data_IF_130297222084
#
_entry.id   IF_130297222084
#
_cell.length_a   1.000
_cell.length_b   1.000
_cell.length_c   1.000
_cell.angle_alpha   90.00
_cell.angle_beta   90.00
_cell.angle_gamma   90.00
#
_symmetry.space_group_name_H-M   'P 1'
#
loop_
_entity.id
_entity.type
_entity.pdbx_description
1 polymer ?
#
# COMPACT_ATOMS: atom_id res chain seq x y z
N UNK A 1 -49.19 -0.61 -42.59
CA UNK A 1 -47.88 -1.03 -42.29
C UNK A 1 -47.70 -0.76 -40.84
N UNK A 2 -47.64 -1.17 -40.01
CA UNK A 2 -47.20 -0.77 -38.72
C UNK A 2 -45.92 -1.12 -38.36
N UNK A 3 -45.11 -0.41 -37.67
CA UNK A 3 -44.22 -0.10 -37.32
C UNK A 3 -42.94 -2.00 -36.98
N UNK A 4 -41.84 -1.19 -36.80
CA UNK A 4 -41.20 -1.07 -35.24
C UNK A 4 -39.73 -0.25 -35.16
N UNK A 5 -39.68 0.62 -35.11
CA UNK A 5 -38.61 1.44 -34.62
C UNK A 5 -38.17 1.04 -33.40
N UNK A 6 -37.25 -0.04 -33.20
CA UNK A 6 -36.59 -0.43 -31.46
C UNK A 6 -35.47 0.26 -31.48
N UNK A 7 -35.96 1.36 -30.89
CA UNK A 7 -35.80 1.66 -29.20
C UNK A 7 -34.08 1.42 -29.25
N UNK A 8 -33.32 1.94 -29.19
CA UNK A 8 -31.90 1.42 -27.78
C UNK A 8 -32.10 1.13 -26.38
N UNK A 9 -32.11 -0.01 -26.40
CA UNK A 9 -31.88 -0.51 -24.84
C UNK A 9 -30.77 -0.35 -24.19
N UNK A 10 -30.83 0.70 -23.61
CA UNK A 10 -29.93 1.29 -22.74
C UNK A 10 -29.82 0.02 -21.56
N UNK A 11 -29.69 -1.59 -21.54
CA UNK A 11 -29.74 -2.04 -20.78
C UNK A 11 -28.35 -3.43 -20.89
N UNK A 12 -27.59 -3.02 -21.41
CA UNK A 12 -26.37 -3.74 -20.57
C UNK A 12 -25.76 -3.13 -19.60
N UNK A 13 -25.62 -3.86 -18.63
CA UNK A 13 -24.85 -2.78 -17.49
C UNK A 13 -23.73 -2.73 -17.84
N UNK A 14 -22.88 -1.27 -17.55
CA UNK A 14 -21.53 -1.11 -17.88
C UNK A 14 -20.74 -1.81 -17.13
N UNK A 15 -19.64 -1.54 -17.74
CA UNK A 15 -18.36 -2.70 -16.71
C UNK A 15 -17.88 -1.63 -15.10
N UNK A 16 -18.49 -0.88 -14.89
CA UNK A 16 -18.33 -0.11 -13.99
C UNK A 16 -19.58 -0.22 -12.98
N UNK A 17 -20.92 -0.52 -13.68
CA UNK A 17 -22.21 -1.34 -13.12
C UNK A 17 -21.77 -2.57 -12.28
N UNK A 18 -20.95 -3.32 -13.51
CA UNK A 18 -20.77 -5.02 -13.02
C UNK A 18 -19.59 -4.99 -12.15
N UNK A 19 -18.52 -4.08 -12.48
CA UNK A 19 -17.42 -4.18 -11.06
C UNK A 19 -17.64 -3.13 -9.97
N UNK A 20 -18.58 -2.47 -9.97
CA UNK A 20 -18.90 -1.77 -8.57
C UNK A 20 -20.21 -1.52 -7.90
N UNK A 21 -21.07 -2.30 -8.74
CA UNK A 21 -22.44 -2.30 -8.45
C UNK A 21 -23.14 -0.94 -8.07
N UNK A 22 -22.67 0.15 -7.87
CA UNK A 22 -23.01 1.84 -7.72
C UNK A 22 -22.33 2.80 -8.58
N UNK A 23 -22.52 4.05 -8.72
CA UNK A 23 -22.31 5.27 -9.57
C UNK A 23 -21.30 5.85 -8.65
N UNK A 24 -19.69 5.69 -9.11
CA UNK A 24 -18.56 6.35 -8.39
C UNK A 24 -18.69 7.69 -8.02
N UNK A 25 -18.67 8.07 -6.53
CA UNK A 25 -18.64 9.94 -6.31
C UNK A 25 -17.17 10.53 -7.24
N UNK A 26 -17.44 11.28 -8.00
CA UNK A 26 -16.34 12.28 -8.37
C UNK A 26 -15.79 12.97 -7.32
N UNK A 27 -17.10 14.00 -6.52
CA UNK A 27 -16.38 14.15 -5.28
C UNK A 27 -15.44 13.18 -4.65
N UNK A 28 -15.73 12.44 -3.88
CA UNK A 28 -14.61 11.63 -3.07
C UNK A 28 -13.72 11.36 -3.58
N UNK A 29 -13.38 10.72 -4.95
CA UNK A 29 -12.74 10.75 -6.00
C UNK A 29 -11.24 11.53 -6.01
N UNK A 30 -11.59 12.94 -6.23
CA UNK A 30 -11.21 14.10 -6.24
C UNK A 30 -11.00 14.50 -4.87
N UNK A 31 -11.33 14.37 -3.87
CA UNK A 31 -10.85 14.79 -2.31
C UNK A 31 -9.65 13.55 -2.22
N UNK A 32 -9.81 12.46 -2.01
CA UNK A 32 -8.91 11.50 -2.18
C UNK A 32 -7.61 11.65 -2.81
N UNK A 33 -8.07 11.86 -4.19
CA UNK A 33 -6.88 12.18 -5.30
C UNK A 33 -5.85 13.15 -4.77
N UNK A 34 -6.57 14.54 -4.34
CA UNK A 34 -5.96 15.66 -3.95
C UNK A 34 -5.30 15.35 -2.55
N UNK A 35 -6.13 14.31 -1.19
CA UNK A 35 -5.20 14.30 -0.61
C UNK A 35 -3.71 13.30 -0.77
N UNK A 36 -3.65 12.51 -1.41
CA UNK A 36 -2.40 11.75 -1.83
C UNK A 36 -1.31 12.20 -2.69
N UNK A 37 -2.24 13.66 -3.59
CA UNK A 37 -1.23 14.13 -4.33
C UNK A 37 -0.70 15.32 -3.36
N UNK A 38 -1.34 15.94 -2.34
CA UNK A 38 -0.51 16.67 -1.38
C UNK A 38 0.75 16.15 -0.07
N UNK A 39 0.01 14.73 0.08
CA UNK A 39 0.96 13.70 0.74
C UNK A 39 1.55 13.53 -0.12
N UNK A 40 2.21 12.93 -0.99
CA UNK A 40 2.87 12.81 -2.66
C UNK A 40 4.35 13.91 -2.24
N UNK A 41 3.61 15.09 -2.61
CA UNK A 41 4.72 16.66 -2.71
C UNK A 41 5.03 16.64 -1.71
N UNK A 42 4.51 16.71 -0.54
CA UNK A 42 5.17 16.70 1.13
C UNK A 42 5.85 15.69 1.40
N UNK A 43 6.00 14.51 0.82
CA UNK A 43 6.62 13.37 1.11
C UNK A 43 7.79 13.90 -0.04
N UNK A 44 7.81 14.07 -0.79
CA UNK A 44 8.92 14.56 -2.37
C UNK A 44 9.50 15.71 -1.80
N UNK A 45 8.88 16.61 -1.43
CA UNK A 45 9.88 17.77 -1.01
C UNK A 45 10.76 17.21 0.20
N UNK A 46 10.24 16.35 1.39
CA UNK A 46 11.08 15.56 2.38
C UNK A 46 12.13 14.87 2.03
N UNK A 47 12.25 14.29 1.06
CA UNK A 47 12.92 13.22 0.50
C UNK A 47 14.05 13.68 0.01
N UNK A 48 14.17 15.09 -0.78
CA UNK A 48 14.68 15.84 -1.59
C UNK A 48 15.82 16.42 -0.71
N UNK A 49 15.04 17.39 0.66
CA UNK A 49 15.74 17.76 2.00
C UNK A 49 16.46 17.05 2.24
N UNK A 50 15.90 15.58 2.76
CA UNK A 50 16.76 15.16 3.49
C UNK A 50 17.85 14.06 2.15
N UNK A 51 17.79 14.31 1.49
CA UNK A 51 18.54 13.65 0.43
C UNK A 51 18.66 12.46 0.41
N UNK A 52 17.30 11.40 0.90
CA UNK A 52 17.51 10.19 1.10
C UNK A 52 16.57 9.26 0.09
N UNK A 53 17.16 9.42 -0.86
CA UNK A 53 17.01 8.46 -1.91
C UNK A 53 16.29 7.43 -1.95
N UNK A 54 16.85 6.63 -1.12
CA UNK A 54 16.48 5.40 -1.02
C UNK A 54 14.73 4.91 -0.37
N UNK A 55 14.41 6.22 0.22
CA UNK A 55 12.63 5.91 0.06
C UNK A 55 11.77 6.38 -1.24
N UNK A 56 12.65 6.80 -1.93
CA UNK A 56 11.70 7.23 -3.30
C UNK A 56 10.36 6.60 -3.93
N UNK A 57 10.09 5.04 -3.43
CA UNK A 57 8.93 4.88 -3.47
C UNK A 57 7.64 5.42 -2.94
N UNK A 58 7.91 5.87 -2.07
CA UNK A 58 6.94 6.53 -1.22
C UNK A 58 6.49 7.48 -1.56
N UNK A 59 6.89 8.77 -2.17
CA UNK A 59 6.19 9.54 -3.15
C UNK A 59 5.87 8.82 -4.41
N UNK A 60 6.73 7.99 -5.21
CA UNK A 60 5.98 7.79 -6.19
C UNK A 60 5.14 7.21 -6.19
N UNK A 61 4.31 5.95 -5.11
CA UNK A 61 3.61 5.49 -5.25
C UNK A 61 2.43 6.32 -4.90
N UNK A 62 2.65 7.38 -3.84
CA UNK A 62 1.72 8.42 -3.20
C UNK A 62 1.06 9.10 -5.19
N UNK A 63 2.00 9.14 -5.80
CA UNK A 63 1.35 9.84 -6.91
C UNK A 63 0.80 9.26 -7.89
N UNK A 64 1.13 7.77 -8.17
CA UNK A 64 0.78 6.72 -8.75
C UNK A 64 -0.74 6.37 -8.43
N UNK A 65 -0.98 6.64 -7.19
CA UNK A 65 -2.34 6.32 -6.14
C UNK A 65 -3.16 7.80 -6.94
N UNK A 66 -2.88 8.59 -6.64
CA UNK A 66 -3.18 10.05 -7.04
C UNK A 66 -3.76 9.99 -8.69
N UNK A 67 -3.21 9.82 -9.42
CA UNK A 67 -3.59 9.27 -10.96
C UNK A 67 -4.26 8.16 -10.64
N UNK A 68 -4.29 7.12 -10.36
CA UNK A 68 -5.51 5.95 -9.83
C UNK A 68 -6.66 6.74 -9.84
N UNK A 69 -6.55 8.07 -8.71
CA UNK A 69 -8.28 8.59 -8.31
C UNK A 69 -8.33 9.35 -9.73
N UNK A 70 -7.81 10.54 -10.14
CA UNK A 70 -7.67 11.04 -11.72
C UNK A 70 -8.77 9.97 -12.48
N UNK A 71 -8.04 9.04 -12.87
CA UNK A 71 -8.82 7.99 -13.70
C UNK A 71 -9.98 7.65 -13.28
N UNK A 72 -9.75 7.65 -11.69
CA UNK A 72 -11.50 6.86 -12.18
C UNK A 72 -12.01 7.88 -11.99
N UNK A 73 -11.93 9.44 -12.05
CA UNK A 73 -12.82 10.52 -12.38
C UNK A 73 -13.39 10.25 -13.81
N UNK A 74 -12.06 10.27 -14.35
CA UNK A 74 -12.38 10.35 -16.05
C UNK A 74 -13.26 8.63 -16.74
N UNK A 75 -13.46 7.25 -15.68
CA UNK A 75 -13.96 6.63 -15.79
C UNK A 75 -15.43 6.57 -15.99
N UNK A 76 -15.80 8.05 -15.30
CA UNK A 76 -17.44 8.26 -15.47
C UNK A 76 -17.84 8.71 -16.75
N UNK A 77 -16.54 9.37 -17.57
CA UNK A 77 -17.08 9.74 -18.78
C UNK A 77 -16.75 8.48 -20.24
N UNK A 78 -16.15 7.14 -19.19
CA UNK A 78 -15.90 6.92 -20.58
C UNK A 78 -16.61 5.41 -19.74
N UNK A 79 -17.40 4.66 -19.40
CA UNK A 79 -18.07 3.59 -18.33
C UNK A 79 -17.88 2.54 -18.71
N UNK A 80 -17.47 2.30 -20.35
CA UNK A 80 -17.42 1.24 -21.09
C UNK A 80 -15.98 0.69 -21.63
N UNK A 81 -15.23 0.97 -21.10
CA UNK A 81 -13.50 1.23 -21.46
C UNK A 81 -12.89 0.51 -20.38
N UNK A 82 -12.91 -0.93 -21.18
CA UNK A 82 -11.89 -2.14 -20.03
C UNK A 82 -10.48 -1.74 -19.89
N UNK A 83 -10.12 -0.62 -20.73
CA UNK A 83 -8.13 -0.68 -20.85
C UNK A 83 -8.64 0.46 -19.33
N UNK A 84 -9.37 1.36 -19.65
CA UNK A 84 -9.30 2.55 -18.59
C UNK A 84 -9.84 2.15 -17.23
N UNK A 85 -10.55 1.01 -16.80
CA UNK A 85 -10.76 0.34 -15.94
C UNK A 85 -9.39 -0.41 -15.43
N UNK A 86 -8.97 -1.17 -15.85
CA UNK A 86 -7.80 -2.10 -16.00
C UNK A 86 -6.62 -0.98 -15.29
N UNK A 87 -6.20 0.08 -16.14
CA UNK A 87 -5.28 0.92 -16.17
C UNK A 87 -5.60 1.74 -14.53
N UNK A 88 -7.25 1.71 -14.05
CA UNK A 88 -7.19 2.63 -12.65
C UNK A 88 -6.83 1.67 -11.89
N UNK A 89 -7.38 0.21 -11.94
CA UNK A 89 -7.10 -0.83 -11.28
C UNK A 89 -5.75 -1.22 -10.86
N UNK A 90 -4.52 -1.12 -11.73
CA UNK A 90 -3.58 -1.36 -12.14
C UNK A 90 -2.49 -0.47 -11.12
N UNK A 91 -3.02 0.83 -11.40
CA UNK A 91 -2.32 2.13 -10.13
C UNK A 91 -3.08 1.80 -8.59
N UNK A 92 -3.94 1.55 -8.31
CA UNK A 92 -4.29 1.44 -7.41
C UNK A 92 -3.87 0.40 -6.87
N UNK A 93 -3.51 -0.84 -7.68
CA UNK A 93 -3.11 -2.17 -6.80
C UNK A 93 -1.53 -1.90 -6.50
N UNK A 94 -0.88 -0.99 -7.35
CA UNK A 94 0.54 -1.00 -7.24
C UNK A 94 0.91 -0.50 -5.90
N UNK A 95 0.28 0.08 -5.42
CA UNK A 95 0.05 1.26 -3.77
C UNK A 95 0.48 0.63 -2.87
N UNK A 96 -0.17 -0.38 -2.47
CA UNK A 96 0.13 -1.09 -1.28
C UNK A 96 2.09 -1.61 -1.08
N UNK A 97 2.02 -2.55 -2.13
CA UNK A 97 3.43 -3.08 -2.28
C UNK A 97 4.52 -1.77 -2.74
N UNK A 98 4.63 -0.89 -3.00
CA UNK A 98 5.53 -0.32 -2.80
C UNK A 98 5.57 0.76 -1.24
N UNK A 99 4.66 0.42 -0.44
CA UNK A 99 4.53 0.62 1.01
C UNK A 99 4.89 0.32 1.85
N UNK A 100 4.77 -1.42 1.60
CA UNK A 100 5.41 -2.30 1.91
C UNK A 100 7.00 -2.39 1.80
N UNK A 101 7.17 -2.14 0.36
CA UNK A 101 8.78 -2.17 0.24
C UNK A 101 9.35 -1.44 1.17
N UNK A 102 8.92 0.30 1.03
CA UNK A 102 9.31 1.59 2.56
C UNK A 102 9.91 0.59 3.91
N UNK A 103 8.52 0.20 3.89
CA UNK A 103 8.63 -0.72 5.27
C UNK A 103 9.68 -1.52 5.56
N UNK A 104 10.08 -2.72 4.78
CA UNK A 104 11.36 -3.22 4.79
C UNK A 104 12.46 -2.32 4.62
N UNK A 105 12.86 -1.55 3.76
CA UNK A 105 14.30 -0.69 3.96
C UNK A 105 14.18 -0.07 5.14
N UNK A 106 12.99 0.69 5.25
CA UNK A 106 13.23 1.22 6.73
C UNK A 106 13.67 0.45 8.32
N UNK A 107 13.30 -0.80 7.83
CA UNK A 107 13.34 -1.79 9.26
C UNK A 107 14.55 -2.36 8.93
N UNK A 108 15.19 -2.56 7.48
CA UNK A 108 16.75 -3.09 7.39
C UNK A 108 17.59 -1.91 7.79
N UNK A 109 17.34 -0.35 7.51
CA UNK A 109 18.15 0.36 7.81
C UNK A 109 18.25 0.54 9.44
N UNK A 110 17.12 0.27 9.89
CA UNK A 110 17.13 0.79 11.47
C UNK A 110 17.86 -0.47 11.59
N UNK A 111 17.71 -1.28 11.49
CA UNK A 111 18.76 -2.53 12.13
C UNK A 111 20.15 -2.14 11.95
N UNK A 112 20.68 -2.15 10.96
CA UNK A 112 21.99 -2.42 10.58
C UNK A 112 22.59 -0.82 11.32
N UNK A 113 21.64 0.19 11.28
CA UNK A 113 22.42 1.93 12.10
C UNK A 113 21.94 1.97 13.28
N UNK A 114 21.06 1.47 13.79
CA UNK A 114 20.58 1.81 15.36
C UNK A 114 20.88 0.58 16.17
N UNK A 115 20.67 -0.23 16.13
CA UNK A 115 20.60 -1.39 17.09
C UNK A 115 22.23 -2.39 16.87
N UNK A 116 22.30 -3.33 16.34
CA UNK A 116 22.94 -4.42 15.46
C UNK A 116 22.15 -5.42 14.97
N UNK A 117 22.59 -5.89 13.29
CA UNK A 117 21.99 -7.37 13.02
C UNK A 117 22.00 -8.36 13.89
N UNK A 118 23.00 -8.47 14.86
CA UNK A 118 23.06 -9.51 16.00
C UNK A 118 21.31 -9.66 16.24
N UNK A 119 20.29 -9.02 16.79
CA UNK A 119 19.05 -8.35 17.39
C UNK A 119 17.91 -9.37 16.08
N UNK A 120 18.24 -8.85 15.17
CA UNK A 120 17.24 -9.50 13.66
C UNK A 120 17.59 -11.07 13.82
N UNK A 121 16.36 -12.00 14.00
CA UNK A 121 16.17 -13.30 13.29
C UNK A 121 17.17 -13.63 11.93
N UNK A 122 16.77 -12.62 10.95
CA UNK A 122 16.97 -12.89 9.49
C UNK A 122 18.15 -11.77 9.29
N UNK A 123 18.93 -11.74 8.45
CA UNK A 123 20.13 -10.67 8.31
C UNK A 123 19.07 -10.00 7.22
N UNK A 124 19.17 -8.43 7.55
CA UNK A 124 18.10 -7.32 7.26
C UNK A 124 18.01 -7.13 5.90
N UNK A 125 19.39 -7.50 5.00
CA UNK A 125 19.42 -7.34 3.80
C UNK A 125 18.80 -8.41 3.00
N UNK A 126 18.46 -9.57 3.73
CA UNK A 126 17.62 -11.18 2.92
C UNK A 126 16.11 -10.88 3.26
N UNK A 127 15.79 -10.21 4.51
CA UNK A 127 14.41 -10.12 4.90
C UNK A 127 13.83 -8.74 4.19
N UNK A 128 14.49 -7.85 3.82
CA UNK A 128 14.25 -6.96 2.39
C UNK A 128 13.84 -7.37 1.49
N UNK A 129 15.22 -7.74 0.65
CA UNK A 129 15.26 -8.49 -0.37
C UNK A 129 13.86 -9.68 -1.04
N UNK A 130 13.98 -10.38 -0.03
CA UNK A 130 12.97 -11.94 0.06
C UNK A 130 11.47 -11.14 0.19
N UNK A 131 11.07 -10.22 1.04
CA UNK A 131 9.59 -9.83 0.98
C UNK A 131 8.98 -8.62 0.12
N UNK A 132 10.42 -8.39 -0.62
CA UNK A 132 10.00 -7.37 -1.90
C UNK A 132 9.58 -8.55 -3.04
N UNK A 133 10.37 -9.37 -3.39
CA UNK A 133 10.32 -10.31 -4.30
C UNK A 133 9.00 -10.72 -3.93
N UNK A 134 8.89 -11.35 -3.04
CA UNK A 134 7.61 -12.17 -2.67
C UNK A 134 6.33 -10.65 -3.09
N UNK A 135 6.47 -9.35 -2.89
CA UNK A 135 5.40 -8.86 -3.41
C UNK A 135 5.49 -7.92 -4.74
N UNK A 136 6.37 -8.47 -5.44
CA UNK A 136 6.18 -7.80 -6.66
C UNK A 136 5.88 -9.38 -7.43
N UNK A 137 5.90 -10.61 -6.85
CA UNK A 137 5.30 -11.46 -7.38
C UNK A 137 3.25 -11.35 -7.19
N UNK A 138 2.91 -11.47 -5.99
CA UNK A 138 1.62 -11.19 -5.26
C UNK A 138 1.34 -10.11 -6.11
N UNK A 139 2.00 -9.01 -6.56
CA UNK A 139 1.73 -7.73 -7.58
C UNK A 139 0.64 -8.04 -8.61
N UNK A 140 1.84 -8.93 -9.57
CA UNK A 140 2.11 -9.41 -10.74
C UNK A 140 0.66 -10.28 -11.20
N UNK A 141 0.25 -11.18 -9.65
CA UNK A 141 -0.63 -12.76 -9.78
C UNK A 141 -2.00 -11.27 -9.53
N UNK A 142 -2.10 -10.21 -8.59
CA UNK A 142 -2.86 -9.28 -8.59
C UNK A 142 -3.73 -8.73 -9.81
N UNK A 143 -2.53 -8.05 -10.61
CA UNK A 143 -2.17 -7.35 -11.94
C UNK A 143 -3.24 -8.59 -12.95
N UNK A 144 -2.81 -9.54 -13.29
CA UNK A 144 -3.09 -10.66 -14.02
C UNK A 144 -4.59 -10.96 -13.79
N UNK A 145 -4.66 -10.88 -12.60
CA UNK A 145 -6.37 -11.60 -11.60
C UNK A 145 -7.57 -10.56 -11.91
N UNK A 146 -6.88 -9.04 -11.49
CA UNK A 146 -7.89 -8.02 -12.22
C UNK A 146 -7.75 -7.77 -13.72
N UNK A 147 -6.91 -8.14 -14.62
CA UNK A 147 -7.19 -7.86 -15.69
C UNK A 147 -8.04 -8.72 -16.55
N UNK A 148 -7.70 -10.37 -16.05
CA UNK A 148 -9.45 -10.98 -16.57
C UNK A 148 -10.28 -11.13 -15.72
N UNK A 149 -10.31 -10.36 -14.87
CA UNK A 149 -11.60 -10.11 -14.00
C UNK A 149 -12.48 -9.30 -15.51
N UNK A 150 -12.08 -8.44 -15.98
CA UNK A 150 -12.71 -7.37 -17.06
C UNK A 150 -13.21 -8.39 -18.22
N UNK A 151 -12.95 -9.60 -18.31
CA UNK A 151 -13.32 -10.42 -19.48
C UNK A 151 -14.81 -10.42 -19.74
N UNK A 152 -15.10 -10.34 -21.04
CA UNK A 152 -16.29 -10.67 -21.14
C UNK A 152 -17.28 -11.83 -20.87
N UNK A 153 -16.66 -12.91 -20.80
CA UNK A 153 -16.57 -14.18 -20.42
C UNK A 153 -16.67 -14.45 -18.84
N UNK A 154 -17.78 -14.82 -18.63
CA UNK A 154 -18.10 -14.95 -17.12
C UNK A 154 -17.64 -16.14 -16.34
N UNK A 155 -17.01 -17.07 -17.22
CA UNK A 155 -16.06 -18.40 -16.41
C UNK A 155 -14.16 -17.52 -16.41
N UNK A 156 -13.90 -16.88 -17.36
CA UNK A 156 -12.90 -16.39 -17.01
C UNK A 156 -12.49 -14.56 -15.98
N UNK A 157 -13.98 -14.56 -16.16
CA UNK A 157 -13.74 -13.09 -15.02
C UNK A 157 -14.12 -14.02 -13.53
N UNK A 158 -14.87 -14.62 -13.16
CA UNK A 158 -14.47 -15.61 -12.25
C UNK A 158 -13.22 -16.21 -11.65
N UNK A 159 -12.50 -16.43 -12.80
CA UNK A 159 -10.98 -17.48 -12.68
C UNK A 159 -10.24 -16.06 -12.19
N UNK A 160 -10.25 -15.03 -13.09
CA UNK A 160 -9.91 -13.43 -13.05
C UNK A 160 -9.59 -13.07 -11.18
N UNK A 161 -11.19 -12.56 -10.67
CA UNK A 161 -11.21 -12.49 -9.20
C UNK A 161 -10.71 -13.74 -8.31
N UNK A 162 -10.73 -15.23 -8.52
CA UNK A 162 -9.68 -15.99 -7.81
C UNK A 162 -8.40 -15.92 -7.15
N UNK A 163 -7.85 -15.79 -8.83
CA UNK A 163 -6.05 -14.76 -9.13
C UNK A 163 -6.16 -13.93 -8.09
N UNK A 164 -7.00 -12.81 -8.46
CA UNK A 164 -6.73 -11.90 -7.70
C UNK A 164 -6.68 -11.95 -5.74
N UNK A 165 -7.88 -12.49 -6.11
CA UNK A 165 -7.65 -12.86 -4.41
C UNK A 165 -6.59 -13.78 -3.58
N UNK A 166 -6.33 -14.77 -4.65
CA UNK A 166 -4.53 -15.55 -3.83
C UNK A 166 -3.65 -14.59 -3.53
N UNK A 167 -3.41 -13.50 -4.90
CA UNK A 167 -2.14 -12.42 -4.34
C UNK A 167 -2.34 -11.47 -3.43
N UNK A 168 -3.72 -11.35 -3.02
CA UNK A 168 -3.97 -10.50 -1.66
C UNK A 168 -3.76 -11.19 -0.67
N UNK A 169 -4.06 -12.27 -0.48
CA UNK A 169 -4.37 -13.27 0.26
C UNK A 169 -2.97 -13.67 1.10
N UNK A 170 -1.82 -14.05 -0.20
CA UNK A 170 -0.37 -14.13 0.09
C UNK A 170 0.76 -12.94 0.57
N UNK A 171 0.06 -11.82 -0.22
CA UNK A 171 0.73 -10.57 0.06
C UNK A 171 0.08 -10.34 1.85
N UNK A 172 -1.01 -10.38 2.21
CA UNK A 172 -1.11 -10.40 3.56
C UNK A 172 -0.54 -11.78 4.66
N UNK A 173 -0.17 -12.51 4.07
CA UNK A 173 0.48 -13.79 4.60
C UNK A 173 1.86 -12.71 4.95
N UNK A 174 2.47 -12.98 4.01
CA UNK A 174 3.90 -12.32 3.42
C UNK A 174 4.14 -11.29 4.44
N UNK A 175 3.06 -9.92 4.39
CA UNK A 175 3.18 -8.69 5.33
C UNK A 175 2.90 -9.07 6.94
N UNK A 176 2.49 -10.09 7.33
CA UNK A 176 1.59 -10.16 8.36
C UNK A 176 3.24 -11.03 9.08
N UNK A 177 4.23 -11.85 8.43
CA UNK A 177 5.51 -12.69 8.68
C UNK A 177 6.06 -11.79 9.07
N UNK A 178 6.43 -10.51 8.19
CA UNK A 178 7.39 -9.38 8.86
C UNK A 178 7.05 -8.38 9.82
N UNK A 179 5.89 -8.46 9.84
CA UNK A 179 5.41 -7.67 11.49
C UNK A 179 5.49 -8.60 12.77
N UNK A 180 5.57 -9.94 12.34
CA UNK A 180 6.14 -10.83 13.37
C UNK A 180 7.57 -10.91 13.99
N UNK A 181 8.50 -10.71 12.88
CA UNK A 181 9.90 -10.55 12.67
C UNK A 181 10.26 -8.88 13.65
N UNK A 182 9.33 -7.95 12.95
CA UNK A 182 9.24 -6.08 13.92
C UNK A 182 9.28 -6.43 15.33
N UNK A 183 8.32 -7.36 15.50
CA UNK A 183 7.82 -7.77 17.14
C UNK A 183 8.49 -8.56 18.10
N UNK A 184 9.40 -9.52 17.40
CA UNK A 184 10.34 -10.34 17.34
C UNK A 184 11.55 -9.28 18.35
N UNK A 185 12.37 -8.61 16.67
CA UNK A 185 13.06 -7.79 17.08
C UNK A 185 13.16 -6.69 18.27
N UNK A 186 11.73 -6.40 18.54
CA UNK A 186 11.62 -5.16 19.06
C UNK A 186 11.19 -5.57 20.73
N UNK A 187 10.85 -7.38 20.90
CA UNK A 187 10.92 -7.61 21.97
C UNK A 187 12.22 -8.10 22.99
N UNK A 188 13.33 -8.55 21.75
CA UNK A 188 14.82 -8.78 21.91
C UNK A 188 15.51 -7.68 22.35
N UNK A 189 15.58 -6.51 21.58
CA UNK A 189 15.76 -5.01 21.93
C UNK A 189 15.33 -4.59 23.45
N UNK A 190 14.05 -4.70 23.81
CA UNK A 190 13.43 -3.78 25.15
C UNK A 190 14.36 -5.40 26.36
N UNK A 191 14.73 -6.45 25.90
CA UNK A 191 15.19 -7.14 27.22
C UNK A 191 16.91 -7.33 27.62
N UNK A 192 17.34 -6.50 26.43
CA UNK A 192 18.97 -6.08 26.48
C UNK A 192 18.99 -4.75 27.45
N UNK A 193 19.72 -4.80 28.55
CA UNK A 193 20.00 -4.13 29.27
C UNK A 193 20.93 -2.81 28.86
N UNK A 194 21.47 -3.06 27.55
CA UNK A 194 22.23 -1.85 26.85
C UNK A 194 21.08 -0.82 26.44
N UNK A 195 19.85 -1.20 26.63
CA UNK A 195 19.36 -0.02 25.91
C UNK A 195 18.59 0.56 26.84
N UNK A 196 18.87 2.32 26.89
CA UNK A 196 18.35 3.16 27.99
C UNK A 196 16.73 3.92 27.88
N UNK A 197 16.09 3.44 26.59
CA UNK A 197 14.48 3.74 26.27
C UNK A 197 14.80 5.22 25.93
N UNK A 198 15.97 5.85 26.24
CA UNK A 198 16.09 7.20 25.65
C UNK A 198 16.36 7.59 24.55
N UNK A 199 16.90 6.74 23.62
CA UNK A 199 17.58 6.41 22.08
C UNK A 199 16.76 7.04 20.92
N UNK A 200 17.13 8.10 20.09
CA UNK A 200 16.19 8.72 19.24
C UNK A 200 15.56 7.71 18.26
N UNK A 201 16.09 6.44 17.68
CA UNK A 201 15.30 5.25 17.13
C UNK A 201 14.27 4.40 17.87
N UNK A 202 13.74 4.79 18.58
CA UNK A 202 12.45 4.39 18.95
C UNK A 202 11.44 5.06 18.72
N UNK A 203 11.45 6.00 18.14
CA UNK A 203 10.45 6.74 17.62
C UNK A 203 10.06 5.66 15.96
N UNK A 204 11.45 5.18 15.28
CA UNK A 204 11.41 4.51 14.18
C UNK A 204 10.57 3.60 14.30
N UNK A 205 10.74 2.80 15.58
CA UNK A 205 9.85 1.41 15.71
C UNK A 205 8.51 2.01 15.73
N UNK A 206 8.00 2.83 16.93
CA UNK A 206 6.69 3.21 16.47
C UNK A 206 6.30 3.79 15.28
N UNK A 207 6.82 4.78 14.51
CA UNK A 207 6.34 4.80 13.26
C UNK A 207 6.07 3.27 12.14
N UNK A 208 7.09 2.90 12.06
CA UNK A 208 7.12 1.42 11.59
C UNK A 208 5.54 0.46 12.02
N UNK A 209 5.21 0.48 13.27
CA UNK A 209 4.36 -0.09 14.00
C UNK A 209 3.30 0.47 13.64
N UNK A 210 2.80 2.07 13.23
CA UNK A 210 1.53 2.68 13.24
C UNK A 210 1.42 2.57 11.82
N UNK A 211 2.19 2.72 10.85
CA UNK A 211 2.43 2.40 9.32
C UNK A 211 1.76 0.57 8.96
N UNK A 212 2.88 0.21 9.27
CA UNK A 212 2.31 -1.47 9.72
C UNK A 212 0.85 -2.00 9.43
N UNK A 213 -0.03 -1.68 10.93
CA UNK A 213 -1.37 -1.41 11.48
C UNK A 213 -2.16 -1.10 10.21
N UNK A 214 -1.67 -0.26 9.70
CA UNK A 214 -2.59 0.64 9.11
C UNK A 214 -2.61 0.15 7.54
N UNK A 215 -1.29 -0.74 6.76
CA UNK A 215 -0.96 -1.27 6.13
C UNK A 215 -2.24 -2.75 5.90
N UNK A 216 -1.96 -3.32 7.17
CA UNK A 216 -2.41 -4.43 7.62
C UNK A 216 -3.98 -4.88 7.91
N UNK A 217 -4.60 -3.18 8.36
CA UNK A 217 -6.14 -2.97 8.25
C UNK A 217 -6.93 -2.80 6.64
N UNK A 218 -5.86 -2.11 5.60
CA UNK A 218 -6.29 -2.34 4.56
C UNK A 218 -5.82 -4.15 3.42
N UNK A 219 -4.95 -4.39 4.43
CA UNK A 219 -4.75 -5.91 3.26
C UNK A 219 -5.83 -7.24 3.95
N UNK A 220 -6.65 -6.78 4.93
CA UNK A 220 -7.45 -7.90 5.46
C UNK A 220 -8.88 -7.37 4.92
N UNK A 221 -9.02 -5.48 4.75
CA UNK A 221 -10.44 -5.56 4.01
C UNK A 221 -10.08 -5.50 3.00
N UNK A 222 -9.65 -5.40 1.99
CA UNK A 222 -9.41 -5.93 0.96
C UNK A 222 -9.16 -7.46 0.37
N UNK A 223 -8.87 -8.47 1.12
CA UNK A 223 -9.02 -9.81 1.26
C UNK A 223 -10.47 -9.86 1.12
N UNK A 224 -11.05 -9.80 2.33
CA UNK A 224 -12.41 -9.63 2.44
C UNK A 224 -13.30 -9.21 1.44
N UNK A 225 -13.09 -8.03 1.06
CA UNK A 225 -13.93 -7.48 -0.20
C UNK A 225 -14.01 -8.91 -1.29
N UNK A 226 -12.62 -9.11 -1.88
CA UNK A 226 -12.64 -10.06 -2.69
C UNK A 226 -12.90 -11.02 -2.30
N UNK A 227 -13.00 -11.73 -1.36
CA UNK A 227 -13.61 -13.06 -0.70
C UNK A 227 -15.49 -13.01 -0.82
N UNK A 228 -16.20 -12.10 -0.80
CA UNK A 228 -17.21 -11.73 -0.96
C UNK A 228 -17.98 -11.78 -2.01
N UNK A 229 -16.63 -11.45 -3.01
CA UNK A 229 -17.44 -11.44 -4.60
C UNK A 229 -18.48 -10.50 -4.70
N UNK A 230 -18.89 -10.51 -5.96
CA UNK A 230 -19.89 -9.53 -6.52
C UNK A 230 -21.31 -9.79 -5.79
N UNK A 231 -21.80 -8.64 -4.89
CA UNK A 231 -22.90 -8.77 -4.19
C UNK A 231 -22.54 -8.89 -2.65
N UNK A 232 -21.41 -8.84 -2.03
CA UNK A 232 -20.80 -8.88 -0.96
C UNK A 232 -21.21 -7.13 -0.44
N UNK A 233 -22.19 -7.22 0.63
CA UNK A 233 -21.83 -5.43 1.24
C UNK A 233 -20.94 -4.67 1.61
N UNK A 234 -19.93 -5.05 1.41
CA UNK A 234 -18.42 -4.45 2.23
C UNK A 234 -18.27 -3.80 0.09
N UNK A 235 -18.58 -4.26 -0.85
CA UNK A 235 -18.44 -3.80 -2.18
C UNK A 235 -20.22 -3.02 -2.43
N UNK A 236 -20.82 -3.02 -1.80
CA UNK A 236 -22.05 -2.02 -2.24
C UNK A 236 -21.98 -0.64 -1.28
N UNK A 237 -21.24 -0.63 -0.55
CA UNK A 237 -21.02 0.77 0.06
C UNK A 237 -19.92 1.15 0.11
N UNK A 238 -19.62 2.15 -0.50
CA UNK A 238 -18.26 3.27 -1.41
C UNK A 238 -17.94 4.00 0.08
N UNK A 239 -18.42 4.07 1.06
CA UNK A 239 -17.66 4.31 1.94
C UNK A 239 -16.99 3.51 3.07
N UNK A 240 -16.87 2.30 3.00
CA UNK A 240 -16.47 1.43 3.45
C UNK A 240 -14.67 1.46 2.47
N UNK A 241 -15.28 1.49 0.90
CA UNK A 241 -13.53 1.71 0.60
C UNK A 241 -12.80 2.65 0.82
N UNK A 242 -13.43 4.03 1.09
CA UNK A 242 -12.96 4.93 1.32
C UNK A 242 -12.11 4.84 2.56
N UNK A 243 -13.38 4.33 3.77
CA UNK A 243 -12.39 4.20 5.42
C UNK A 243 -11.81 3.50 5.68
N UNK A 244 -11.86 2.45 4.64
CA UNK A 244 -10.90 0.44 5.22
C UNK A 244 -9.96 0.61 3.90
N UNK A 245 -9.97 1.09 2.85
CA UNK A 245 -8.96 1.13 1.71
C UNK A 245 -7.96 1.85 1.67
N UNK A 246 -8.59 3.46 1.15
CA UNK A 246 -7.77 4.79 0.81
C UNK A 246 -7.26 5.20 2.44
N UNK A 247 -8.15 5.62 3.00
CA UNK A 247 -7.91 6.74 4.57
C UNK A 247 -6.66 5.59 5.39
N UNK A 248 -6.45 4.53 5.70
CA UNK A 248 -5.82 3.49 6.41
C UNK A 248 -4.26 3.95 6.01
N UNK A 249 -4.10 3.31 4.43
CA UNK A 249 -3.23 3.69 3.21
C UNK A 249 -2.42 5.48 3.52
N UNK A 250 -3.69 5.79 3.40
CA UNK A 250 -3.10 7.72 3.66
C UNK A 250 -2.37 7.85 4.87
N UNK A 251 -2.96 7.62 5.48
CA UNK A 251 -2.59 7.32 7.16
C UNK A 251 -0.86 6.61 7.40
N UNK A 252 -0.88 5.68 7.06
CA UNK A 252 0.28 4.64 6.74
C UNK A 252 1.44 5.53 6.08
N UNK A 253 0.97 6.61 5.09
CA UNK A 253 2.45 7.36 4.54
C UNK A 253 2.44 8.63 5.14
N UNK A 254 1.20 9.56 5.63
CA UNK A 254 0.88 10.81 5.88
C UNK A 254 1.92 10.75 7.65
N UNK A 255 2.09 9.60 8.13
CA UNK A 255 3.14 9.88 9.86
C UNK A 255 4.08 10.18 9.25
N UNK A 256 5.08 9.85 8.23
CA UNK A 256 6.53 9.76 8.06
C UNK A 256 6.41 11.51 7.29
N UNK A 257 5.14 12.37 7.26
CA UNK A 257 6.16 13.40 6.61
C UNK A 257 6.34 14.70 8.10
N UNK A 258 5.73 14.38 9.18
CA UNK A 258 6.22 15.32 10.44
C UNK A 258 7.67 14.64 10.55
N UNK A 259 7.33 13.49 10.33
CA UNK A 259 8.42 11.92 11.44
C UNK A 259 9.37 11.86 10.48
N UNK A 260 9.76 12.12 9.58
CA UNK A 260 11.16 11.71 8.31
C UNK A 260 12.06 10.42 8.72
N UNK A 261 11.77 9.59 8.58
CA UNK A 261 12.49 8.31 9.39
C UNK A 261 14.13 8.85 9.25
N UNK A 262 14.88 9.61 7.98
CA UNK A 262 16.56 9.77 8.02
C UNK A 262 16.33 11.19 9.29
N UNK A 263 16.15 11.43 9.95
CA UNK A 263 16.44 12.25 10.56
C UNK A 263 16.93 11.59 11.85
N UNK A 264 16.16 10.26 12.33
CA UNK A 264 16.20 9.26 13.27
C UNK A 264 17.31 8.43 12.95
N UNK A 265 17.34 7.75 12.03
CA UNK A 265 18.24 6.86 11.61
C UNK A 265 20.02 7.62 11.55
N UNK A 266 20.11 9.26 10.93
CA UNK A 266 21.62 9.78 10.87
C UNK A 266 21.74 10.20 12.75
N UNK A 267 20.72 10.73 13.08
CA UNK A 267 20.86 11.27 14.16
C UNK A 267 21.26 10.19 15.63
N UNK A 268 21.19 8.64 14.92
CA UNK A 268 21.79 7.36 16.01
C UNK A 268 23.32 7.04 15.04
N UNK A 269 23.60 7.49 14.03
CA UNK A 269 24.64 7.23 13.45
C UNK A 269 26.08 8.28 14.09
N UNK A 270 25.16 9.59 14.47
CA UNK A 270 26.25 10.56 14.95
C UNK A 270 26.86 10.31 15.91
N UNK A 271 25.31 9.82 17.10
CA UNK A 271 25.89 9.47 18.48
C UNK A 271 26.38 8.35 18.67
N UNK A 272 26.62 7.48 17.88
CA UNK A 272 27.28 6.14 17.56
C UNK A 272 29.28 6.71 17.03
N UNK A 273 29.26 7.28 16.52
CA UNK A 273 30.20 8.12 15.61
C UNK A 273 30.88 9.18 17.43
N UNK A 274 30.52 9.87 18.17
CA UNK A 274 30.41 10.65 19.57
C UNK A 274 31.04 9.63 20.39
N UNK A 275 30.32 8.66 20.41
CA UNK A 275 31.01 7.36 21.71
C UNK A 275 32.36 6.70 21.03
N UNK A 276 32.10 6.48 19.93
CA UNK A 276 33.48 6.11 19.84
C UNK A 276 35.00 6.83 19.79
N UNK A 277 34.60 8.14 19.63
CA UNK A 277 35.63 8.80 19.58
C UNK A 277 35.97 9.52 21.55
N UNK A 278 35.25 9.29 22.65
CA UNK A 278 35.57 9.21 23.73
C UNK A 278 36.33 8.67 24.38
N UNK A 279 36.51 7.19 23.67
CA UNK A 279 37.37 6.12 24.10
C UNK A 279 38.27 6.02 23.63
N UNK A 280 39.22 6.68 22.82
CA UNK A 280 40.16 7.14 22.08
C UNK A 280 40.76 8.33 22.26
#
# INVERSE_FOLDING_TARGET
MADDSSSGSSDDPTIVQIAFNYEPSKVAAGITGGLYLLAGLALFTRLIKAKSWWGLCLPIASLITCSGFFVRIALDSSPNSVGVFTVEQLFIIVTPAAFLAFNYILYGRFIVNCVDPKYSLIRPNRVARLFVCSDIITFLVQGGGGGLETSNNRTTGKIGVRILLVGLVLQLISYACFVVILVHTHHKIVKDARTNGLEPWWKLIWLLYFSSVCILIRGIYRTAEFAQGQGGYLVTHEIYFYLLDALPLLLAISIYIPFWPAKYLNSSIDEYKMRQREVV
#
